data_IF_283744289216
#
_entry.id   IF_283744289216
#
_cell.length_a   1.000
_cell.length_b   1.000
_cell.length_c   1.000
_cell.angle_alpha   90.00
_cell.angle_beta   90.00
_cell.angle_gamma   90.00
#
_symmetry.space_group_name_H-M   'P 1'
#
loop_
_entity.id
_entity.type
_entity.pdbx_description
1 polymer ?
#
# COMPACT_ATOMS: atom_id res chain seq x y z
N UNK A 1 15.08 8.15 -3.15
CA UNK A 1 15.24 7.73 -1.55
C UNK A 1 14.08 6.20 -1.98
N UNK A 2 14.44 5.11 -0.97
CA UNK A 2 13.08 4.14 -1.41
C UNK A 2 12.68 4.34 0.59
N UNK A 3 11.07 4.72 0.56
CA UNK A 3 10.77 4.52 2.11
C UNK A 3 10.40 3.15 2.43
N UNK A 4 10.11 2.24 3.13
CA UNK A 4 9.72 1.44 3.75
C UNK A 4 8.98 1.14 4.96
N UNK A 5 8.07 0.87 5.15
CA UNK A 5 7.51 0.74 6.21
C UNK A 5 7.80 -0.91 7.03
N UNK A 6 8.17 -0.83 8.07
CA UNK A 6 8.25 -2.38 9.22
C UNK A 6 7.39 -2.38 9.77
N UNK A 7 6.46 -2.91 9.96
CA UNK A 7 5.37 -3.18 10.87
C UNK A 7 5.22 -4.13 11.66
N UNK A 8 5.09 -4.15 13.39
CA UNK A 8 4.87 -5.48 14.01
C UNK A 8 3.50 -4.86 15.59
N UNK A 9 2.92 -5.50 15.62
CA UNK A 9 1.63 -5.45 16.68
C UNK A 9 2.63 -6.00 18.20
N UNK A 10 2.04 -5.51 19.08
CA UNK A 10 2.56 -5.92 20.50
C UNK A 10 1.44 -5.51 21.44
N UNK A 11 1.54 -6.15 22.48
CA UNK A 11 0.16 -6.26 23.95
C UNK A 11 1.17 -7.38 25.14
N UNK A 12 1.46 -6.57 26.11
CA UNK A 12 1.66 -7.08 27.24
C UNK A 12 3.39 -7.87 27.03
N UNK A 13 3.78 -6.42 25.88
CA UNK A 13 4.94 -7.37 25.74
C UNK A 13 5.44 -8.59 25.11
N UNK A 14 3.98 -9.14 24.71
CA UNK A 14 3.94 -10.17 23.86
C UNK A 14 4.02 -9.62 22.04
N UNK A 15 4.94 -10.29 21.29
CA UNK A 15 4.65 -10.03 19.82
C UNK A 15 3.63 -10.65 19.23
N UNK A 16 2.61 -9.86 18.35
CA UNK A 16 1.12 -10.61 18.53
C UNK A 16 1.44 -11.41 16.91
N UNK A 17 2.22 -10.87 16.20
CA UNK A 17 2.93 -11.20 14.46
C UNK A 17 3.62 -12.59 14.45
N UNK A 18 4.29 -12.82 15.80
CA UNK A 18 4.67 -14.59 15.68
C UNK A 18 3.84 -15.60 15.62
N UNK A 19 4.05 -16.83 15.55
CA UNK A 19 3.06 -18.00 14.94
C UNK A 19 3.50 -19.25 14.37
N UNK A 20 2.71 -19.99 14.28
CA UNK A 20 2.93 -21.33 13.38
C UNK A 20 2.71 -21.37 11.91
N UNK A 21 2.17 -20.11 11.40
CA UNK A 21 1.50 -20.28 10.18
C UNK A 21 2.33 -20.19 9.06
N UNK A 22 2.26 -19.83 7.85
CA UNK A 22 3.77 -19.05 7.15
C UNK A 22 4.08 -17.76 7.23
N UNK A 23 5.73 -18.49 6.75
CA UNK A 23 6.77 -17.76 7.08
C UNK A 23 6.87 -17.86 8.98
N UNK A 24 6.53 -18.21 9.66
CA UNK A 24 5.90 -17.96 11.33
C UNK A 24 5.36 -17.14 11.81
N UNK A 25 4.13 -16.56 10.93
CA UNK A 25 3.38 -15.77 10.99
C UNK A 25 2.37 -15.91 12.10
N UNK A 26 1.60 -15.40 13.13
CA UNK A 26 0.09 -15.39 13.48
C UNK A 26 -0.73 -15.16 12.48
N UNK A 27 -2.12 -15.99 12.59
CA UNK A 27 -3.58 -15.50 11.65
C UNK A 27 -3.53 -14.00 12.34
N UNK A 28 -3.52 -13.51 12.94
CA UNK A 28 -3.59 -11.98 13.29
C UNK A 28 -2.58 -11.28 12.36
N UNK A 29 -1.62 -11.86 11.97
CA UNK A 29 -0.40 -10.76 11.26
C UNK A 29 -1.02 -11.06 9.95
N UNK A 30 -1.46 -12.43 9.15
CA UNK A 30 -2.28 -12.75 8.15
C UNK A 30 -3.35 -11.49 8.04
N UNK A 31 -4.24 -11.60 9.17
CA UNK A 31 -5.28 -10.48 8.66
C UNK A 31 -4.49 -9.68 8.38
N UNK A 32 -3.89 -8.45 9.70
CA UNK A 32 -3.61 -7.71 9.22
C UNK A 32 -2.92 -7.26 7.65
N UNK A 33 -2.20 -7.94 7.56
CA UNK A 33 -1.83 -8.00 5.50
C UNK A 33 -3.14 -8.05 4.83
N UNK A 34 -3.89 -8.98 5.24
CA UNK A 34 -5.35 -8.45 4.32
C UNK A 34 -5.71 -7.36 4.74
N UNK A 35 -6.01 -6.80 5.40
CA UNK A 35 -6.46 -5.42 5.60
C UNK A 35 -5.62 -4.11 4.74
N UNK A 36 -4.15 -4.41 4.89
CA UNK A 36 -3.44 -3.55 4.17
C UNK A 36 -3.72 -3.39 2.43
N UNK A 37 -3.74 -5.49 2.04
CA UNK A 37 -3.76 -5.09 0.74
C UNK A 37 -5.50 -4.73 0.33
N UNK A 38 -6.67 -5.11 1.11
CA UNK A 38 -7.97 -4.44 1.21
C UNK A 38 -7.57 -3.42 0.57
N UNK A 39 -7.69 -2.04 1.41
CA UNK A 39 -7.53 -0.95 1.64
C UNK A 39 -6.16 -0.30 1.00
N UNK A 40 -5.33 -0.91 0.12
CA UNK A 40 -4.19 -0.66 -0.27
C UNK A 40 -4.32 0.12 -1.25
N UNK A 41 -5.55 0.55 -2.05
CA UNK A 41 -5.43 1.93 -3.28
C UNK A 41 -6.01 3.25 -2.38
N UNK A 42 -6.76 3.07 -1.41
CA UNK A 42 -7.42 3.95 -0.63
C UNK A 42 -5.98 4.61 0.49
N UNK A 43 -5.48 3.88 0.65
CA UNK A 43 -3.82 3.84 1.67
C UNK A 43 -3.01 4.47 0.65
N UNK A 44 -3.19 4.47 -0.96
CA UNK A 44 -2.21 5.31 -1.33
C UNK A 44 -2.21 6.55 -1.62
N UNK A 45 -3.30 7.28 -1.31
CA UNK A 45 -3.72 8.69 -0.87
C UNK A 45 -2.47 9.37 -0.20
N UNK A 46 -2.48 8.23 1.40
CA UNK A 46 -1.51 8.89 2.56
C UNK A 46 -0.09 8.36 2.08
N UNK A 47 0.08 7.07 1.54
CA UNK A 47 1.41 6.68 1.13
C UNK A 47 2.71 6.87 -0.09
N UNK A 48 1.98 7.47 -0.26
CA UNK A 48 2.37 7.93 -2.37
C UNK A 48 1.35 9.49 -2.40
N UNK A 49 1.47 10.61 -1.81
CA UNK A 49 0.45 11.63 -1.68
C UNK A 49 1.10 12.84 -2.73
N UNK A 50 1.96 12.32 -3.72
CA UNK A 50 2.26 13.23 -4.92
C UNK A 50 2.03 12.94 -6.50
N UNK A 51 1.45 12.94 -7.51
CA UNK A 51 1.77 12.91 -9.02
C UNK A 51 2.99 12.37 -9.33
N UNK A 52 4.18 12.50 -8.77
CA UNK A 52 5.36 12.22 -8.94
C UNK A 52 5.84 10.44 -8.28
N UNK A 53 4.99 10.40 -7.51
CA UNK A 53 4.53 9.06 -6.75
C UNK A 53 4.53 7.66 -7.68
N UNK A 54 3.43 8.07 -8.77
CA UNK A 54 2.88 7.32 -9.71
C UNK A 54 4.35 6.91 -10.53
N UNK A 55 4.81 7.71 -10.66
CA UNK A 55 5.67 7.51 -11.76
C UNK A 55 7.08 6.11 -11.62
N UNK A 56 6.69 6.40 -10.43
CA UNK A 56 7.51 5.23 -9.68
C UNK A 56 7.30 3.79 -9.96
N UNK A 57 5.69 3.85 -9.58
CA UNK A 57 4.61 2.53 -9.25
C UNK A 57 4.24 2.22 -10.75
N UNK A 58 5.38 1.55 -11.34
CA UNK A 58 4.84 1.55 -13.10
C UNK A 58 5.51 -0.14 -13.15
N UNK A 59 4.45 -0.79 -13.22
CA UNK A 59 4.84 -2.45 -13.90
C UNK A 59 5.96 -2.86 -14.56
N UNK A 60 6.36 -3.75 -14.39
CA UNK A 60 7.47 -4.14 -14.97
C UNK A 60 8.91 -3.66 -14.60
N UNK A 61 8.94 -2.61 -14.11
CA UNK A 61 9.95 -2.53 -13.26
C UNK A 61 10.02 -2.76 -11.79
N UNK A 62 11.52 -2.51 -11.17
CA UNK A 62 11.56 -2.93 -9.89
C UNK A 62 10.51 -2.65 -8.51
N UNK A 63 9.30 -2.17 -9.00
CA UNK A 63 8.44 -1.51 -8.16
C UNK A 63 7.13 -2.33 -7.48
N UNK A 64 7.28 -2.23 -6.63
CA UNK A 64 5.87 -3.24 -5.96
C UNK A 64 4.63 -2.93 -5.97
N UNK A 65 4.14 -3.28 -6.70
CA UNK A 65 2.80 -2.61 -7.66
C UNK A 65 2.09 -3.87 -7.47
N UNK A 66 2.41 -5.41 -7.46
CA UNK A 66 1.02 -6.09 -7.24
C UNK A 66 0.97 -6.29 -5.64
N UNK A 67 -0.65 -6.46 -5.43
CA UNK A 67 -1.03 -6.22 -4.04
C UNK A 67 -1.03 -7.74 -3.77
N UNK A 68 0.33 -8.63 -3.28
CA UNK A 68 0.16 -9.98 -2.66
C UNK A 68 1.64 -9.51 -2.02
N UNK A 69 1.27 -10.66 -1.14
CA UNK A 69 2.58 -11.17 0.15
C UNK A 69 3.00 -12.35 -0.27
N UNK A 70 4.46 -12.11 0.65
CA UNK A 70 5.93 -13.42 0.19
C UNK A 70 6.61 -12.82 1.39
N UNK A 71 7.53 -14.31 1.86
CA UNK A 71 8.68 -13.77 2.22
C UNK A 71 9.72 -14.31 1.61
N UNK A 72 9.98 -14.58 0.25
CA UNK A 72 10.52 -14.84 -0.51
C UNK A 72 10.63 -14.43 -1.55
N UNK A 73 9.80 -13.17 -2.12
CA UNK A 73 9.54 -12.72 -3.20
C UNK A 73 9.72 -11.03 -3.28
N UNK A 74 10.82 -10.01 -3.50
CA UNK A 74 10.44 -8.65 -3.86
C UNK A 74 9.70 -8.28 -4.26
N UNK A 75 8.97 -8.51 -5.40
CA UNK A 75 8.14 -7.97 -6.06
C UNK A 75 6.71 -7.62 -5.79
N UNK A 76 6.67 -8.45 -4.54
CA UNK A 76 5.02 -8.49 -3.45
C UNK A 76 5.18 -7.30 -2.83
N UNK A 77 3.96 -6.10 -2.77
CA UNK A 77 3.72 -5.11 -1.77
C UNK A 77 3.99 -5.43 -0.13
N UNK A 78 3.38 -6.53 -0.03
CA UNK A 78 3.44 -6.61 1.47
C UNK A 78 4.68 -8.16 1.39
N UNK A 79 5.99 -7.71 2.30
CA UNK A 79 7.17 -8.53 2.11
C UNK A 79 7.29 -9.00 3.77
N UNK A 80 7.20 -10.45 4.02
CA UNK A 80 7.61 -10.87 5.26
C UNK A 80 8.86 -11.21 5.49
N UNK A 81 10.25 -10.17 5.92
CA UNK A 81 11.71 -10.44 6.15
C UNK A 81 11.65 -11.39 7.40
N UNK A 82 12.94 -12.69 6.40
CA UNK A 82 13.11 -13.53 7.62
C UNK A 82 13.77 -13.22 8.59
N UNK A 83 13.29 -13.75 10.06
CA UNK A 83 13.68 -13.20 10.94
C UNK A 83 13.72 -14.82 11.55
N UNK A 84 14.68 -15.69 12.69
CA UNK A 84 14.71 -16.97 13.50
C UNK A 84 13.81 -15.69 15.34
N UNK A 85 14.32 -15.24 15.25
CA UNK A 85 13.49 -14.68 16.86
C UNK A 85 12.31 -14.45 16.42
N UNK A 86 11.49 -14.44 17.15
CA UNK A 86 10.13 -14.35 17.17
C UNK A 86 9.63 -12.78 17.68
N UNK A 87 10.68 -12.13 18.27
CA UNK A 87 10.13 -10.65 18.85
C UNK A 87 10.69 -9.96 17.37
N UNK A 88 11.40 -10.29 16.57
CA UNK A 88 11.63 -9.77 15.51
C UNK A 88 10.64 -9.96 14.13
N UNK A 89 9.52 -10.66 14.45
CA UNK A 89 8.31 -10.87 12.94
C UNK A 89 7.80 -9.61 12.63
N UNK A 90 7.36 -8.96 11.96
CA UNK A 90 7.39 -8.08 10.87
C UNK A 90 6.78 -8.02 9.70
N UNK A 91 5.95 -7.55 9.09
CA UNK A 91 5.65 -7.25 8.06
C UNK A 91 6.35 -5.94 7.33
N UNK A 92 6.40 -5.90 6.20
CA UNK A 92 7.36 -5.01 5.60
C UNK A 92 6.47 -4.41 4.09
N UNK A 93 5.62 -2.81 4.56
CA UNK A 93 5.26 -2.77 3.55
C UNK A 93 6.02 -2.16 2.61
N UNK A 94 5.75 -2.17 1.04
CA UNK A 94 6.86 -1.31 -0.19
C UNK A 94 6.41 -0.32 -0.66
N UNK A 95 5.18 -0.17 -1.40
CA UNK A 95 4.79 0.87 -1.95
C UNK A 95 4.96 2.09 -1.67
N UNK A 96 4.78 2.42 0.07
CA UNK A 96 4.87 3.84 0.31
C UNK A 96 6.47 4.60 -0.49
N UNK A 97 6.21 5.56 -0.35
CA UNK A 97 7.59 6.29 -0.70
C UNK A 97 7.76 7.54 0.26
N UNK A 98 9.18 8.36 0.13
CA UNK A 98 9.45 9.45 1.27
C UNK A 98 8.58 10.58 1.01
N UNK A 99 7.75 10.91 -0.06
CA UNK A 99 7.21 11.88 -0.01
C UNK A 99 5.37 11.83 1.01
N UNK A 100 5.34 10.78 1.73
CA UNK A 100 4.50 10.76 2.78
C UNK A 100 4.50 11.07 3.84
N UNK A 101 3.77 12.09 4.68
CA UNK A 101 3.88 12.31 5.52
C UNK A 101 3.37 10.78 6.80
N UNK A 102 4.87 10.79 6.94
CA UNK A 102 4.85 9.66 8.38
C UNK A 102 3.47 9.32 9.51
N UNK A 103 3.05 10.38 9.94
CA UNK A 103 2.07 10.36 10.81
C UNK A 103 0.59 10.05 10.48
N UNK A 104 0.59 10.46 9.27
CA UNK A 104 -0.61 10.40 8.37
C UNK A 104 -0.84 8.84 7.89
N UNK A 105 0.49 8.43 7.34
CA UNK A 105 0.41 7.03 6.58
C UNK A 105 0.99 5.76 7.49
N UNK A 106 0.88 6.18 8.82
CA UNK A 106 1.23 5.23 9.90
C UNK A 106 0.21 5.12 10.63
N UNK A 107 -0.50 5.78 10.64
CA UNK A 107 -1.83 6.02 11.46
C UNK A 107 -3.02 4.84 10.50
N UNK A 108 -3.10 5.71 8.76
CA UNK A 108 -4.02 4.89 8.11
C UNK A 108 -3.22 3.68 7.83
N UNK A 109 -1.85 2.72 8.18
CA UNK A 109 -1.74 1.48 7.81
C UNK A 109 -1.98 0.60 8.65
N UNK A 110 -2.31 1.27 9.94
CA UNK A 110 -2.18 0.50 11.18
C UNK A 110 -3.86 0.16 11.20
N UNK A 111 -4.78 1.47 10.65
CA UNK A 111 -5.98 1.25 10.91
C UNK A 111 -6.29 0.01 9.78
N UNK A 112 -5.59 0.32 8.64
CA UNK A 112 -5.92 -0.59 7.75
C UNK A 112 -5.96 -2.42 8.11
N UNK A 113 -4.68 -2.55 8.79
CA UNK A 113 -3.94 -3.63 9.34
C UNK A 113 -5.57 -4.31 10.55
N UNK A 114 -5.46 -3.08 11.59
CA UNK A 114 -6.74 -3.51 12.60
C UNK A 114 -7.73 -3.60 11.70
N UNK A 115 -8.45 -3.24 10.48
CA UNK A 115 -10.00 -3.32 10.61
C UNK A 115 -9.65 -5.11 9.71
N UNK A 116 -8.23 -5.56 9.20
CA UNK A 116 -8.21 -6.71 8.71
C UNK A 116 -8.47 -7.75 9.92
N UNK A 117 -7.95 -7.39 11.23
CA UNK A 117 -7.80 -8.24 12.17
C UNK A 117 -8.84 -8.50 12.71
N UNK A 118 -9.55 -7.62 12.64
CA UNK A 118 -11.14 -7.76 13.51
C UNK A 118 -12.19 -8.18 12.69
N UNK A 119 -12.06 -7.89 11.28
CA UNK A 119 -13.31 -8.98 10.39
C UNK A 119 -12.78 -10.38 9.79
N UNK A 120 -11.22 -10.32 10.39
CA UNK A 120 -10.66 -11.61 9.65
C UNK A 120 -10.64 -11.68 8.45
N UNK A 121 -9.86 -10.49 7.54
CA UNK A 121 -9.77 -10.87 6.05
C UNK A 121 -8.11 -10.95 5.98
N UNK A 122 -8.57 -12.20 5.20
CA UNK A 122 -7.44 -13.00 4.62
C UNK A 122 -6.84 -12.67 3.70
N UNK A 123 -5.77 -12.31 3.67
CA UNK A 123 -4.97 -12.00 2.26
C UNK A 123 -4.51 -12.73 1.53
N UNK A 124 -5.36 -13.95 1.47
CA UNK A 124 -4.98 -15.18 0.15
C UNK A 124 -4.04 -16.12 0.02
N UNK A 125 -3.49 -16.74 -0.71
CA UNK A 125 -2.60 -17.66 -0.80
C UNK A 125 -1.51 -16.90 -1.29
N UNK A 126 -0.10 -16.62 -0.50
CA UNK A 126 1.38 -16.17 -0.60
C UNK A 126 2.20 -16.58 -1.66
N UNK A 127 2.17 -15.33 -2.52
CA UNK A 127 3.13 -15.29 -4.47
C UNK A 127 4.49 -15.09 -3.85
N UNK A 128 5.17 -16.88 -3.75
CA UNK A 128 6.39 -17.05 -3.74
C UNK A 128 7.25 -17.15 -4.77
N UNK A 129 6.18 -17.38 -6.04
CA UNK A 129 7.02 -17.51 -7.38
C UNK A 129 7.54 -15.99 -7.95
N UNK A 130 8.30 -16.08 -8.69
CA UNK A 130 8.77 -14.53 -9.58
C UNK A 130 7.54 -13.93 -10.16
N UNK A 131 6.85 -12.86 -9.34
CA UNK A 131 6.30 -11.95 -9.97
C UNK A 131 6.36 -11.13 -11.54
N UNK A 132 7.52 -10.76 -11.71
CA UNK A 132 8.07 -10.80 -12.90
C UNK A 132 8.03 -11.57 -14.06
N UNK A 133 8.12 -12.32 -13.58
CA UNK A 133 7.95 -14.03 -14.73
C UNK A 133 6.94 -14.86 -15.27
N UNK A 134 5.65 -14.05 -14.64
CA UNK A 134 4.50 -14.81 -14.59
C UNK A 134 3.64 -14.53 -16.42
N UNK A 135 3.24 -15.33 -16.50
CA UNK A 135 2.13 -15.13 -17.73
C UNK A 135 1.79 -14.04 -17.95
N UNK A 136 0.72 -13.24 -18.18
CA UNK A 136 0.42 -11.96 -19.03
C UNK A 136 -1.09 -12.02 -18.10
N UNK A 137 -1.50 -13.54 -18.17
CA UNK A 137 -3.17 -13.83 -17.79
C UNK A 137 -3.18 -14.20 -16.33
N UNK A 138 -1.73 -14.72 -15.76
CA UNK A 138 -1.78 -14.77 -14.37
C UNK A 138 -1.68 -13.45 -13.89
N UNK A 139 -0.93 -12.95 -14.07
CA UNK A 139 -0.51 -11.21 -14.15
C UNK A 139 -2.03 -10.60 -13.62
N UNK A 140 -2.35 -10.24 -14.93
CA UNK A 140 -3.96 -9.86 -15.08
C UNK A 140 -4.90 -9.85 -13.90
N UNK A 141 -4.66 -10.90 -13.34
CA UNK A 141 -5.45 -11.61 -11.91
C UNK A 141 -5.07 -11.14 -10.72
N UNK A 142 -4.07 -10.62 -10.75
CA UNK A 142 -3.64 -9.57 -9.34
C UNK A 142 -4.17 -8.80 -9.13
N UNK A 143 -4.78 -7.51 -8.38
CA UNK A 143 -4.84 -6.99 -8.16
C UNK A 143 -3.41 -5.74 -7.39
N UNK A 144 -3.44 -4.60 -8.17
CA UNK A 144 -2.88 -3.37 -8.08
C UNK A 144 -2.69 -2.31 -7.24
N UNK A 145 -1.61 -1.89 -6.62
CA UNK A 145 -1.76 -0.42 -5.98
C UNK A 145 -2.34 0.99 -7.62
N UNK A 146 -2.62 1.62 -6.87
CA UNK A 146 -3.13 3.00 -7.55
C UNK A 146 -2.00 3.04 -8.71
N UNK A 147 -2.99 3.82 -10.22
CA UNK A 147 -1.42 3.96 -11.40
C UNK A 147 -1.42 5.71 -10.84
N UNK A 148 -1.69 6.47 -10.45
CA UNK A 148 -2.02 7.65 -10.51
C UNK A 148 -2.63 8.29 -8.62
N UNK A 149 -2.52 9.93 -9.08
CA UNK A 149 -2.55 10.10 -7.66
C UNK A 149 -4.57 10.60 -7.62
N UNK A 150 -4.96 10.92 -8.50
CA UNK A 150 -6.39 10.95 -8.51
C UNK A 150 -6.97 9.71 -8.29
N UNK A 151 -6.37 8.53 -8.94
CA UNK A 151 -7.20 6.85 -8.75
C UNK A 151 -7.19 6.80 -7.01
N UNK A 152 -6.11 7.33 -6.65
CA UNK A 152 -5.69 7.05 -4.92
C UNK A 152 -6.56 7.91 -4.05
N UNK A 153 -7.06 9.11 -4.67
CA UNK A 153 -7.64 9.69 -3.89
C UNK A 153 -9.12 9.68 -4.19
N UNK A 154 -9.70 9.24 -5.20
CA UNK A 154 -11.03 8.62 -5.50
C UNK A 154 -11.22 7.47 -4.57
N UNK A 155 -10.18 6.23 -4.66
CA UNK A 155 -10.20 5.60 -3.55
C UNK A 155 -10.73 5.80 -2.12
N UNK A 156 -9.96 6.50 -1.81
CA UNK A 156 -9.88 7.12 0.08
C UNK A 156 -11.28 7.49 -0.12
N UNK A 157 -11.90 8.55 -1.25
CA UNK A 157 -13.39 8.96 -0.78
C UNK A 157 -14.35 7.59 -0.60
N UNK A 158 -14.14 6.89 -1.34
CA UNK A 158 -15.12 5.50 -1.72
C UNK A 158 -15.05 4.62 -0.50
N UNK A 159 -13.66 4.44 0.68
CA UNK A 159 -13.08 3.64 1.16
C UNK A 159 -11.96 4.27 2.05
N UNK A 160 -13.24 5.12 2.99
CA UNK A 160 -12.40 5.52 4.41
C UNK A 160 -13.10 5.47 5.90
N UNK A 161 -14.18 4.02 5.72
CA UNK A 161 -15.08 4.05 6.61
C UNK A 161 -13.86 3.39 8.14
N UNK A 162 -12.65 2.71 7.49
CA UNK A 162 -11.76 2.16 8.04
C UNK A 162 -11.08 2.88 8.91
N UNK A 163 -10.93 4.10 8.14
CA UNK A 163 -10.34 5.15 9.07
C UNK A 163 -10.77 6.03 10.18
N UNK A 164 -12.13 6.34 9.82
CA UNK A 164 -13.09 6.90 10.74
C UNK A 164 -13.13 6.06 12.63
N UNK A 165 -12.94 4.95 11.97
CA UNK A 165 -13.32 3.91 13.14
C UNK A 165 -12.50 4.78 14.36
N UNK A 166 -12.43 4.81 15.74
CA UNK A 166 -12.53 5.13 16.90
C UNK A 166 -12.22 6.83 16.77
N UNK A 167 -12.42 7.45 15.75
CA UNK A 167 -12.51 9.15 15.57
C UNK A 167 -10.56 9.12 15.21
N UNK A 168 -9.78 8.06 14.92
CA UNK A 168 -8.57 8.54 14.41
C UNK A 168 -8.05 9.22 13.47
N UNK A 169 -8.86 9.21 12.29
CA UNK A 169 -9.53 10.43 11.09
C UNK A 169 -10.86 10.87 11.53
N UNK A 170 -10.95 11.81 10.85
CA UNK A 170 -12.17 12.55 10.57
C UNK A 170 -12.86 12.70 9.05
N UNK A 171 -13.85 13.00 9.05
CA UNK A 171 -14.59 12.63 7.57
C UNK A 171 -13.93 14.43 6.78
N UNK A 172 -13.85 15.30 7.94
CA UNK A 172 -13.49 16.55 7.93
C UNK A 172 -11.73 16.69 7.19
N UNK A 173 -11.24 16.07 7.61
CA UNK A 173 -9.94 15.98 7.51
C UNK A 173 -9.75 14.98 6.33
N UNK A 174 -10.21 13.89 6.18
CA UNK A 174 -10.56 12.96 4.77
C UNK A 174 -10.69 14.42 3.58
N UNK A 175 -11.69 14.66 3.56
CA UNK A 175 -12.54 15.83 2.71
C UNK A 175 -11.42 17.07 2.44
N UNK A 176 -11.18 17.62 3.40
CA UNK A 176 -9.91 18.58 3.13
C UNK A 176 -8.95 18.09 2.46
N UNK A 177 -8.30 16.77 3.04
CA UNK A 177 -6.69 16.12 2.30
C UNK A 177 -7.20 16.11 0.51
N UNK A 178 -8.18 15.68 0.54
CA UNK A 178 -8.83 14.96 -0.93
C UNK A 178 -8.77 16.18 -1.67
N UNK A 179 -9.56 17.22 -1.03
CA UNK A 179 -9.80 18.68 -2.18
C UNK A 179 -8.32 19.62 -2.26
N UNK A 180 -7.14 18.93 -1.08
CA UNK A 180 -6.13 19.91 -1.25
C UNK A 180 -5.01 18.76 -2.13
N UNK A 181 -5.15 17.96 -2.31
CA UNK A 181 -4.67 16.74 -3.54
C UNK A 181 -4.82 17.08 -4.59
N UNK A 182 -6.11 17.20 -4.79
CA UNK A 182 -6.89 16.70 -6.36
C UNK A 182 -6.35 18.23 -6.82
N UNK A 183 -6.57 19.45 -6.57
CA UNK A 183 -5.53 20.93 -6.60
C UNK A 183 -4.18 20.31 -7.37
N UNK A 184 -3.66 19.81 -6.64
CA UNK A 184 -1.88 19.11 -7.51
C UNK A 184 -2.26 18.84 -8.74
N UNK A 185 -3.69 17.43 -8.74
CA UNK A 185 -3.55 16.89 -9.91
C UNK A 185 -4.24 17.28 -10.76
N UNK A 186 -5.06 18.46 -10.80
CA UNK A 186 -5.61 19.32 -11.52
C UNK A 186 -4.54 20.51 -12.17
N UNK A 187 -3.34 21.11 -11.18
CA UNK A 187 -2.62 21.59 -11.86
C UNK A 187 -1.62 21.31 -12.79
N UNK A 188 -1.39 19.78 -12.56
CA UNK A 188 -0.74 18.94 -13.18
C UNK A 188 -1.28 19.11 -14.74
N UNK A 189 -2.49 18.18 -14.56
CA UNK A 189 -2.93 17.43 -16.18
C UNK A 189 -3.56 18.60 -16.94
N UNK A 190 -3.60 20.28 -16.34
CA UNK A 190 -3.41 21.74 -17.33
C UNK A 190 -1.94 21.98 -17.38
N UNK A 191 -0.98 21.52 -17.34
CA UNK A 191 0.16 21.98 -17.83
C UNK A 191 1.29 21.41 -18.44
N UNK A 192 1.41 21.70 -20.09
CA UNK A 192 2.37 21.24 -20.59
C UNK A 192 3.32 20.41 -20.58
N UNK A 193 3.41 19.07 -20.49
CA UNK A 193 4.70 18.21 -20.30
C UNK A 193 5.24 18.19 -21.71
N UNK A 194 6.95 18.45 -21.28
CA UNK A 194 7.90 18.69 -22.60
C UNK A 194 7.88 18.04 -23.45
N UNK A 195 7.49 16.50 -22.91
CA UNK A 195 6.80 15.02 -23.78
C UNK A 195 5.94 15.58 -24.85
N UNK A 196 5.39 16.02 -24.69
CA UNK A 196 3.64 16.19 -25.41
C UNK A 196 4.39 17.35 -26.90
N UNK A 197 5.50 18.27 -26.43
CA UNK A 197 6.34 18.61 -28.10
C UNK A 197 6.72 17.59 -28.70
N UNK A 198 7.57 16.59 -28.18
CA UNK A 198 8.11 15.47 -28.80
C UNK A 198 7.04 14.92 -29.74
N UNK A 199 5.98 14.59 -29.03
CA UNK A 199 5.21 13.42 -29.17
C UNK A 199 3.90 14.20 -30.55
N UNK A 200 3.81 15.76 -30.44
CA UNK A 200 2.88 16.40 -31.05
C UNK A 200 3.19 17.21 -31.86
N UNK A 201 4.71 17.63 -31.70
CA UNK A 201 5.08 18.86 -32.62
C UNK A 201 5.36 18.80 -34.50
N UNK A 202 4.93 17.70 -34.35
CA UNK A 202 4.89 17.80 -35.80
C UNK A 202 3.84 17.44 -36.75
N UNK A 203 2.39 17.60 -36.26
CA UNK A 203 0.83 17.40 -36.33
C UNK A 203 0.66 18.89 -37.11
#
# INVERSE_FOLDING_TARGET
MLFRSHQSLWSDGKPLFAGNGYADLSESALYYIGGIIKHAKSLNAFTNPSTNSYKRLIPGYEAPVLLAYSARNRSASCRIPFVSNPKGKRVEVRFPDATANPYLAFSAMLMAGLDGIRNKIHPGDAMDKDLYDLPAEELAKIPTVCSSLREALESLDADRAYLTEGNVFTDDQIDAFIELKMEEVIALEHAPHPIEFQMYYSY
#
